data_IF_789874744545
#
_entry.id   IF_789874744545
#
_cell.length_a   1.000
_cell.length_b   1.000
_cell.length_c   1.000
_cell.angle_alpha   90.00
_cell.angle_beta   90.00
_cell.angle_gamma   90.00
#
_symmetry.space_group_name_H-M   'P 1'
#
loop_
_entity.id
_entity.type
_entity.pdbx_description
1 polymer ?
#
# COMPACT_ATOMS: atom_id res chain seq x y z
N UNK A 1 0.70 8.86 24.93
CA UNK A 1 0.03 10.08 23.99
C UNK A 1 1.01 11.44 23.67
N UNK A 2 1.29 10.98 22.17
CA UNK A 2 2.65 12.06 21.47
C UNK A 2 1.41 12.72 20.41
N UNK A 3 1.08 13.65 20.68
CA UNK A 3 -0.13 14.70 19.92
C UNK A 3 1.08 15.12 18.74
N UNK A 4 2.46 14.47 18.02
CA UNK A 4 2.55 14.72 16.58
C UNK A 4 1.41 14.44 15.68
N UNK A 5 0.82 15.10 14.48
CA UNK A 5 0.36 14.90 13.36
C UNK A 5 1.51 14.61 12.56
N UNK A 6 1.06 13.66 11.95
CA UNK A 6 2.10 12.83 10.52
C UNK A 6 2.13 13.93 9.51
N UNK A 7 3.28 14.38 8.72
CA UNK A 7 4.01 15.35 8.18
C UNK A 7 2.40 15.68 6.28
N UNK A 8 1.87 16.43 6.50
CA UNK A 8 0.67 16.62 5.49
C UNK A 8 1.39 15.98 3.95
N UNK A 9 2.54 16.47 3.60
CA UNK A 9 2.99 15.72 2.58
C UNK A 9 2.99 14.40 2.14
N UNK A 10 3.72 13.60 3.72
CA UNK A 10 3.64 12.15 3.46
C UNK A 10 2.20 11.63 3.02
N UNK A 11 1.11 12.22 4.47
CA UNK A 11 -0.14 11.96 3.64
C UNK A 11 -0.69 12.28 2.63
N UNK A 12 -0.55 12.89 1.95
CA UNK A 12 -1.08 13.14 0.70
C UNK A 12 -0.74 12.28 -0.78
N UNK A 13 0.84 12.24 -0.10
CA UNK A 13 1.47 11.00 -1.32
C UNK A 13 0.83 9.49 -0.85
N UNK A 14 0.84 9.21 0.02
CA UNK A 14 0.04 7.54 -0.11
C UNK A 14 -1.14 7.64 -0.30
N UNK A 15 -1.96 8.78 0.34
CA UNK A 15 -3.59 8.34 -0.50
C UNK A 15 -3.32 9.03 -2.37
N UNK A 16 -3.07 9.84 -3.17
CA UNK A 16 -2.79 9.59 -4.09
C UNK A 16 -2.17 7.88 -4.67
N UNK A 17 -0.97 7.39 -4.31
CA UNK A 17 -0.51 6.27 -4.43
C UNK A 17 -1.93 5.36 -4.21
N UNK A 18 -2.43 5.10 -3.23
CA UNK A 18 -3.47 4.30 -3.07
C UNK A 18 -4.47 4.64 -4.19
N UNK A 19 -5.26 5.94 -4.44
CA UNK A 19 -6.14 6.30 -5.81
C UNK A 19 -5.49 6.07 -6.92
N UNK A 20 -3.90 5.76 -7.73
CA UNK A 20 -3.73 5.90 -8.59
C UNK A 20 -3.33 4.30 -8.75
N UNK A 21 -3.02 3.76 -7.70
CA UNK A 21 -2.95 2.13 -7.70
C UNK A 21 -4.35 0.86 -8.19
N UNK A 22 -5.53 1.88 -7.82
CA UNK A 22 -6.80 1.35 -8.17
C UNK A 22 -7.41 1.77 -9.60
N UNK A 23 -6.93 3.01 -10.13
CA UNK A 23 -7.17 3.01 -11.20
C UNK A 23 -6.32 2.45 -12.41
N UNK A 24 -4.42 1.84 -11.93
CA UNK A 24 -3.94 1.72 -12.49
C UNK A 24 -4.19 -0.11 -12.67
N UNK A 25 -4.68 -0.81 -11.95
CA UNK A 25 -6.16 -2.03 -12.01
C UNK A 25 -6.36 -2.07 -12.53
N UNK A 26 -7.84 -1.01 -12.70
CA UNK A 26 -8.70 -1.08 -14.03
C UNK A 26 -7.92 -1.01 -15.20
N UNK A 27 -7.19 -0.01 -15.66
CA UNK A 27 -6.85 -0.07 -16.75
C UNK A 27 -6.17 -1.25 -17.42
N UNK A 28 -5.36 -1.51 -16.43
CA UNK A 28 -4.89 -2.97 -16.73
C UNK A 28 -5.53 -3.86 -17.44
N UNK A 29 -6.73 -4.22 -16.70
CA UNK A 29 -7.67 -5.52 -16.62
C UNK A 29 -8.40 -4.62 -17.85
N UNK A 30 -9.00 -3.73 -18.18
CA UNK A 30 -9.45 -3.03 -19.61
C UNK A 30 -9.25 -2.90 -20.45
N UNK A 31 -7.80 -2.74 -20.54
CA UNK A 31 -7.32 -2.04 -21.82
C UNK A 31 -6.51 -3.07 -23.04
N UNK A 32 -6.70 -3.92 -23.77
CA UNK A 32 -6.15 -4.59 -24.70
C UNK A 32 -5.24 -4.41 -25.43
N UNK A 33 -4.47 -2.92 -25.73
CA UNK A 33 -3.05 -3.33 -25.78
C UNK A 33 -2.25 -3.30 -24.79
N UNK A 34 -1.34 -4.18 -24.99
CA UNK A 34 -0.43 -4.34 -23.96
C UNK A 34 0.70 -3.28 -23.81
N UNK A 35 1.00 -2.50 -25.42
CA UNK A 35 1.53 -1.22 -25.51
C UNK A 35 1.57 0.10 -23.97
N UNK A 36 0.20 -0.27 -24.47
CA UNK A 36 -0.08 0.82 -23.31
C UNK A 36 -0.61 0.33 -21.93
N UNK A 37 -0.59 -0.90 -21.56
CA UNK A 37 -0.28 -1.53 -20.45
C UNK A 37 0.68 -1.64 -19.50
N UNK A 38 1.25 -1.80 -20.95
CA UNK A 38 2.66 -1.93 -20.07
C UNK A 38 3.40 -0.64 -19.37
N UNK A 39 3.15 0.64 -20.42
CA UNK A 39 3.19 1.90 -20.63
C UNK A 39 2.80 2.42 -19.11
N UNK A 40 1.72 2.10 -18.92
CA UNK A 40 0.88 2.42 -17.54
C UNK A 40 1.63 1.92 -16.49
N UNK A 41 1.59 0.44 -16.44
CA UNK A 41 2.00 0.08 -15.02
C UNK A 41 3.17 -0.05 -14.95
N UNK A 42 4.68 0.82 -16.04
CA UNK A 42 6.11 0.85 -15.47
C UNK A 42 5.79 2.30 -15.32
N UNK A 43 5.16 3.34 -15.57
CA UNK A 43 4.68 5.14 -15.00
C UNK A 43 4.28 4.85 -13.84
N UNK A 44 3.19 3.68 -13.36
CA UNK A 44 3.09 3.89 -11.91
C UNK A 44 4.08 3.59 -11.12
N UNK A 45 4.55 2.59 -11.46
CA UNK A 45 5.86 1.94 -10.34
C UNK A 45 7.31 2.93 -10.21
N UNK A 46 7.43 3.65 -11.66
CA UNK A 46 8.24 4.53 -11.70
C UNK A 46 7.49 5.90 -10.49
N UNK A 47 6.11 6.58 -10.99
CA UNK A 47 5.93 7.45 -9.93
C UNK A 47 5.84 7.32 -8.31
N UNK A 48 6.07 5.55 -8.16
CA UNK A 48 5.78 5.34 -6.63
C UNK A 48 7.10 4.74 -5.75
N UNK A 49 8.08 4.02 -6.68
CA UNK A 49 8.99 3.54 -6.24
C UNK A 49 9.82 3.55 -6.49
N UNK A 50 10.75 3.34 -5.22
CA UNK A 50 12.51 3.30 -5.32
C UNK A 50 12.92 1.84 -6.34
N UNK A 51 12.40 0.82 -6.21
CA UNK A 51 12.80 -0.15 -7.03
C UNK A 51 11.65 -0.65 -8.51
N UNK A 52 11.67 -1.87 -9.01
CA UNK A 52 10.88 -2.08 -9.82
C UNK A 52 10.18 -2.83 -9.23
N UNK A 53 9.20 -2.89 -8.28
CA UNK A 53 8.31 -3.20 -7.40
C UNK A 53 7.41 -4.46 -8.18
N UNK A 54 7.18 -5.44 -8.04
CA UNK A 54 6.75 -6.71 -8.84
C UNK A 54 5.24 -6.07 -8.45
N UNK A 55 4.47 -5.35 -9.62
CA UNK A 55 3.07 -4.98 -8.97
C UNK A 55 2.10 -6.31 -9.06
N UNK A 56 1.06 -6.40 -8.18
CA UNK A 56 0.12 -7.30 -8.01
C UNK A 56 -0.57 -7.42 -9.69
N UNK A 57 -0.49 -6.01 -10.25
CA UNK A 57 -1.07 -5.73 -11.59
C UNK A 57 -0.45 -6.48 -12.97
N UNK A 58 -0.39 -8.13 -12.68
CA UNK A 58 -0.17 -8.93 -13.61
C UNK A 58 -1.17 -9.37 -14.68
N UNK A 59 -1.05 -10.01 -16.27
CA UNK A 59 -1.85 -10.06 -16.57
C UNK A 59 -1.20 -11.76 -17.49
N UNK A 60 -1.98 -11.91 -18.64
CA UNK A 60 -1.44 -13.57 -19.25
C UNK A 60 -1.02 -12.01 -20.66
N UNK A 61 0.21 -12.54 -21.49
CA UNK A 61 0.38 -12.24 -22.52
C UNK A 61 -0.41 -12.22 -23.62
N UNK A 62 -1.50 -13.22 -23.55
CA UNK A 62 -2.28 -13.37 -24.77
C UNK A 62 -3.95 -13.50 -23.29
N UNK A 63 -4.38 -11.80 -23.86
CA UNK A 63 -6.01 -12.27 -24.14
C UNK A 63 -6.45 -12.81 -24.47
N UNK A 64 -7.27 -13.98 -24.07
CA UNK A 64 -8.64 -14.64 -24.49
C UNK A 64 -10.13 -14.38 -23.91
N UNK A 65 -10.64 -14.64 -24.62
CA UNK A 65 -12.59 -14.16 -23.86
C UNK A 65 -12.54 -14.58 -22.42
N UNK A 66 -12.02 -15.72 -21.92
CA UNK A 66 -12.44 -16.11 -20.69
C UNK A 66 -11.33 -15.59 -19.67
N UNK A 67 -10.36 -15.29 -19.78
CA UNK A 67 -9.46 -14.06 -19.20
C UNK A 67 -10.48 -12.85 -19.19
N UNK A 68 -10.96 -12.34 -20.65
CA UNK A 68 -11.86 -10.62 -20.09
C UNK A 68 -13.34 -11.09 -19.25
N UNK A 69 -13.55 -12.21 -18.89
CA UNK A 69 -14.75 -12.65 -18.06
C UNK A 69 -14.13 -12.92 -16.77
N UNK A 70 -12.69 -13.04 -16.74
CA UNK A 70 -12.57 -13.55 -15.02
C UNK A 70 -11.82 -12.07 -14.76
N UNK A 71 -11.43 -11.22 -15.45
CA UNK A 71 -11.16 -9.84 -15.68
C UNK A 71 -12.12 -8.94 -15.12
N UNK A 72 -13.17 -9.05 -15.08
CA UNK A 72 -14.55 -8.71 -15.04
C UNK A 72 -14.75 -8.92 -13.62
N UNK A 73 -15.22 -10.36 -13.57
CA UNK A 73 -14.99 -10.42 -12.43
C UNK A 73 -14.23 -10.11 -10.89
N UNK A 74 -12.71 -10.09 -11.48
CA UNK A 74 -11.89 -9.58 -10.21
C UNK A 74 -12.27 -8.04 -10.24
N UNK A 75 -12.39 -7.31 -11.00
CA UNK A 75 -12.67 -5.77 -11.34
C UNK A 75 -13.67 -5.03 -10.26
N UNK A 76 -14.76 -6.45 -10.63
CA UNK A 76 -16.14 -5.96 -9.83
C UNK A 76 -15.87 -6.41 -8.13
N UNK A 77 -14.78 -7.48 -7.76
CA UNK A 77 -14.81 -7.87 -6.44
C UNK A 77 -13.01 -6.57 -5.96
N UNK A 78 -12.90 -5.72 -7.07
CA UNK A 78 -11.49 -4.89 -6.37
C UNK A 78 -11.65 -3.73 -6.21
N UNK A 79 -11.48 -3.05 -4.40
CA UNK A 79 -11.94 -1.69 -4.65
C UNK A 79 -10.28 -1.17 -4.35
N UNK A 80 -10.96 0.33 -3.96
CA UNK A 80 -9.40 1.23 -3.28
C UNK A 80 -9.54 0.70 -1.97
N UNK A 81 -7.73 0.37 -2.00
CA UNK A 81 -7.37 -0.19 -0.08
C UNK A 81 -7.97 1.08 0.35
N UNK A 82 -8.50 -0.04 1.64
CA UNK A 82 -8.66 0.92 2.54
C UNK A 82 -6.81 1.57 3.51
N UNK A 83 -6.86 2.71 3.78
CA UNK A 83 -6.11 3.48 4.77
C UNK A 83 -6.59 3.32 6.38
N UNK A 84 -5.51 2.41 7.36
CA UNK A 84 -6.16 2.34 8.34
C UNK A 84 -5.17 3.63 8.80
N UNK A 85 -3.99 3.28 8.87
CA UNK A 85 -3.27 4.23 9.85
C UNK A 85 -1.76 4.57 9.08
N UNK A 86 -1.30 6.13 9.49
CA UNK A 86 0.06 5.73 9.10
C UNK A 86 1.02 5.94 10.36
N UNK A 87 2.11 5.65 10.70
CA UNK A 87 2.98 5.45 11.71
C UNK A 87 4.21 6.33 11.35
N UNK A 88 4.68 7.46 11.77
CA UNK A 88 6.07 8.13 11.21
C UNK A 88 6.88 7.49 12.57
N UNK A 89 8.24 7.43 11.74
CA UNK A 89 9.58 7.05 12.47
C UNK A 89 10.38 8.29 12.58
N UNK A 90 11.30 8.01 13.19
CA UNK A 90 13.01 8.27 12.98
C UNK A 90 13.35 7.60 12.96
N UNK A 91 14.33 7.62 11.63
CA UNK A 91 16.10 6.64 11.44
C UNK A 91 16.97 7.94 11.83
N UNK A 92 17.75 7.85 13.10
CA UNK A 92 18.12 9.13 13.60
C UNK A 92 17.61 10.30 12.82
N UNK A 93 17.52 11.20 11.97
CA UNK A 93 17.02 12.85 12.26
C UNK A 93 16.23 12.24 11.06
N UNK A 94 15.50 11.25 10.08
CA UNK A 94 15.43 11.46 8.88
C UNK A 94 14.05 10.81 9.49
N UNK A 95 12.89 11.18 8.58
CA UNK A 95 11.63 10.80 9.06
C UNK A 95 11.33 9.55 7.85
N UNK A 96 10.86 8.47 8.30
CA UNK A 96 10.20 7.75 7.24
C UNK A 96 8.46 6.91 8.17
N UNK A 97 7.91 6.76 7.34
CA UNK A 97 6.53 6.69 7.12
C UNK A 97 6.13 4.92 6.85
N UNK A 98 5.22 4.38 7.89
CA UNK A 98 4.56 3.08 7.62
C UNK A 98 3.33 3.60 7.12
N UNK A 99 2.70 3.24 6.02
CA UNK A 99 1.36 3.61 6.08
C UNK A 99 0.84 1.35 5.67
N UNK A 100 0.01 1.66 7.22
CA UNK A 100 -1.14 0.46 7.17
C UNK A 100 -1.84 0.61 6.46
N UNK A 101 -2.54 -0.70 5.44
CA UNK A 101 -3.23 -0.76 4.36
C UNK A 101 -4.19 -2.17 4.63
N UNK A 102 -5.01 -2.25 4.32
CA UNK A 102 -5.95 -3.50 3.91
C UNK A 102 -5.56 -4.05 1.81
N UNK A 103 -6.18 -5.05 1.72
CA UNK A 103 -5.81 -5.51 0.63
C UNK A 103 -7.31 -5.16 -0.27
N UNK A 104 -6.71 -5.44 -1.20
CA UNK A 104 -7.64 -4.36 -2.63
C UNK A 104 -8.84 -5.71 -3.01
N UNK A 105 -9.14 -6.72 -2.12
CA UNK A 105 -10.26 -7.46 -2.35
C UNK A 105 -11.51 -6.95 -1.18
N UNK A 106 -12.40 -6.58 -2.20
CA UNK A 106 -13.98 -6.42 -1.43
C UNK A 106 -13.94 -7.31 0.06
N UNK A 107 -14.44 -6.75 1.47
CA UNK A 107 -14.62 -6.84 1.99
C UNK A 107 -13.46 -7.52 3.54
N UNK A 108 -12.01 -7.04 2.98
CA UNK A 108 -11.17 -7.31 3.64
C UNK A 108 -10.94 -5.60 4.71
N UNK A 109 -10.89 -6.11 5.90
CA UNK A 109 -11.20 -5.14 7.08
C UNK A 109 -9.92 -5.30 7.61
N UNK A 110 -8.88 -5.80 7.60
CA UNK A 110 -8.03 -6.05 8.22
C UNK A 110 -6.69 -5.51 7.72
N UNK A 111 -5.55 -5.38 7.99
CA UNK A 111 -4.16 -4.85 7.94
C UNK A 111 -3.68 -5.99 6.88
N UNK A 112 -3.01 -6.33 5.66
CA UNK A 112 -2.95 -6.78 4.49
C UNK A 112 -1.18 -6.26 4.13
N UNK A 113 -1.16 -5.25 3.87
CA UNK A 113 0.12 -4.43 3.52
C UNK A 113 0.81 -3.01 3.98
N UNK A 114 1.90 -3.17 4.55
CA UNK A 114 2.51 -2.03 4.96
C UNK A 114 3.30 -1.64 3.98
N UNK A 115 3.34 0.03 3.95
CA UNK A 115 3.95 0.69 2.86
C UNK A 115 4.98 1.53 3.70
N UNK A 116 6.17 1.32 3.26
CA UNK A 116 7.09 2.19 3.81
C UNK A 116 7.86 3.37 2.90
N UNK A 117 7.92 4.42 3.39
CA UNK A 117 8.18 5.38 2.15
C UNK A 117 8.58 6.58 2.67
N UNK A 118 9.13 7.57 2.24
CA UNK A 118 10.57 8.39 2.82
C UNK A 118 10.81 9.37 1.66
N UNK A 119 11.57 10.47 1.99
CA UNK A 119 11.80 11.41 0.62
C UNK A 119 13.11 10.76 0.38
N UNK A 120 13.03 10.59 -0.76
CA UNK A 120 14.18 9.98 -1.36
C UNK A 120 14.69 10.86 -2.66
N UNK A 121 15.73 11.48 -2.68
CA UNK A 121 16.21 12.70 -3.83
C UNK A 121 15.09 13.73 -4.04
N UNK A 122 14.71 14.01 -2.47
CA UNK A 122 13.85 15.31 -2.54
C UNK A 122 12.05 15.29 -2.89
N UNK A 123 11.75 13.81 -3.16
CA UNK A 123 10.88 13.64 -3.61
C UNK A 123 9.79 12.06 -2.42
N UNK A 124 8.76 12.02 -2.34
CA UNK A 124 8.39 10.87 -1.07
C UNK A 124 8.56 9.71 -2.36
N UNK A 125 9.24 8.78 -1.79
CA UNK A 125 9.20 7.32 -2.75
C UNK A 125 9.05 6.28 -1.35
N UNK A 126 8.31 5.24 -2.21
CA UNK A 126 7.98 3.46 -1.14
C UNK A 126 9.54 2.90 -1.42
N UNK A 127 9.99 2.29 -0.28
CA UNK A 127 11.13 2.11 -0.45
C UNK A 127 10.82 0.52 -0.23
N UNK A 128 10.04 0.23 0.22
CA UNK A 128 9.70 -1.41 1.07
C UNK A 128 8.03 -1.69 1.19
N UNK A 129 8.14 -2.53 0.79
CA UNK A 129 6.70 -3.57 1.16
C UNK A 129 6.67 -4.80 2.06
N UNK A 130 5.61 -4.93 3.11
CA UNK A 130 5.74 -5.95 3.71
C UNK A 130 4.56 -6.53 3.68
N UNK A 131 3.95 -8.07 3.95
CA UNK A 131 2.80 -8.34 4.46
C UNK A 131 2.39 -8.40 5.29
N UNK A 132 1.34 -8.26 6.11
CA UNK A 132 0.78 -8.56 7.24
C UNK A 132 0.31 -10.00 7.47
N UNK A 133 0.70 -10.83 8.70
CA UNK A 133 0.10 -11.81 8.58
C UNK A 133 -1.23 -12.26 9.87
N UNK A 134 -2.16 -13.18 9.44
CA UNK A 134 -3.32 -13.34 10.40
C UNK A 134 -3.13 -13.18 12.10
N UNK A 135 -1.74 -13.49 12.03
CA UNK A 135 -1.34 -12.66 14.01
C UNK A 135 -0.86 -11.79 14.47
N UNK A 136 -0.90 -10.83 13.60
CA UNK A 136 -0.44 -9.29 13.44
C UNK A 136 0.91 -9.44 13.04
N UNK A 137 1.89 -10.54 12.89
CA UNK A 137 3.13 -10.16 12.32
C UNK A 137 3.17 -9.56 10.89
N UNK A 138 4.31 -9.05 10.71
CA UNK A 138 4.56 -8.48 9.34
C UNK A 138 6.06 -9.09 9.10
N UNK A 139 5.90 -9.46 7.43
CA UNK A 139 6.79 -10.31 6.71
C UNK A 139 7.06 -9.17 5.77
N UNK A 140 8.56 -8.78 5.27
CA UNK A 140 9.36 -8.35 4.20
C UNK A 140 8.76 -9.46 2.97
N UNK A 141 8.26 -8.05 1.97
CA UNK A 141 7.67 -8.44 0.47
C UNK A 141 8.78 -8.12 -0.57
N UNK A 142 8.83 -6.98 -0.65
CA UNK A 142 9.92 -6.23 -1.62
C UNK A 142 10.83 -5.23 -1.38
N UNK A 143 11.29 -4.68 -1.81
CA UNK A 143 12.61 -3.76 -1.88
C UNK A 143 13.47 -2.84 -0.61
N UNK A 144 13.65 -2.53 0.03
CA UNK A 144 14.80 -2.62 1.04
C UNK A 144 14.20 -2.69 2.55
N UNK A 145 14.93 -3.73 3.22
CA UNK A 145 14.52 -4.33 4.57
C UNK A 145 14.31 -3.29 5.21
N UNK A 146 13.51 -2.50 6.52
CA UNK A 146 13.80 -1.38 7.10
C UNK A 146 13.60 -2.39 8.81
N UNK A 147 14.39 -1.93 9.66
CA UNK A 147 14.72 -1.95 10.82
C UNK A 147 14.28 -1.68 12.07
N UNK A 148 12.61 -1.90 12.70
CA UNK A 148 11.78 -1.03 13.33
C UNK A 148 12.82 -0.92 14.43
N UNK A 149 13.33 -1.84 14.94
CA UNK A 149 14.36 -1.72 16.14
C UNK A 149 15.41 -0.76 15.99
N UNK A 150 15.69 0.23 15.17
CA UNK A 150 16.40 1.13 15.02
C UNK A 150 15.93 2.22 14.70
N UNK A 151 14.59 2.51 14.79
CA UNK A 151 13.42 3.47 14.86
C UNK A 151 13.11 3.36 15.70
N UNK A 152 12.74 5.16 15.71
CA UNK A 152 11.73 5.48 17.12
C UNK A 152 10.80 6.06 16.34
N UNK A 153 8.83 5.56 17.11
CA UNK A 153 8.18 5.88 16.77
C UNK A 153 7.68 7.58 17.77
N UNK A 154 6.90 8.32 16.13
CA UNK A 154 7.08 10.05 16.76
C UNK A 154 5.73 10.04 16.67
N UNK A 155 4.80 9.70 15.91
CA UNK A 155 3.33 10.00 15.17
C UNK A 155 2.63 8.84 14.85
N UNK A 156 1.46 8.76 15.31
CA UNK A 156 0.52 8.29 14.60
C UNK A 156 -0.77 8.93 14.39
N UNK A 157 -0.93 8.72 12.90
CA UNK A 157 -2.15 9.27 12.52
C UNK A 157 -3.42 7.84 12.08
N UNK A 158 -4.36 8.48 12.24
CA UNK A 158 -5.34 7.17 12.16
C UNK A 158 -6.87 7.71 11.26
N UNK A 159 -7.12 6.91 10.39
CA UNK A 159 -8.01 6.94 9.46
C UNK A 159 -9.11 5.97 9.84
N UNK A 160 -9.57 4.92 8.97
CA UNK A 160 -10.77 3.35 9.26
C UNK A 160 -10.10 3.10 10.15
N UNK A 161 -11.03 2.38 11.20
CA UNK A 161 -10.67 1.42 12.06
C UNK A 161 -10.42 0.29 11.09
N UNK A 162 -9.56 -0.63 10.93
CA UNK A 162 -10.00 -2.00 10.99
C UNK A 162 -10.68 -3.04 11.85
N UNK A 163 -12.15 -3.99 11.38
CA UNK A 163 -12.30 -5.29 12.55
C UNK A 163 -11.61 -5.95 12.80
N UNK A 164 -10.34 -6.61 12.48
CA UNK A 164 -9.84 -7.72 12.97
C UNK A 164 -9.43 -7.28 14.56
N UNK A 165 -9.64 -8.50 15.16
CA UNK A 165 -9.12 -8.43 16.25
C UNK A 165 -7.73 -7.66 16.81
N UNK A 166 -6.80 -8.69 16.10
CA UNK A 166 -5.13 -8.08 16.37
C UNK A 166 -5.00 -6.91 15.94
N UNK A 167 -5.81 -6.75 14.91
CA UNK A 167 -5.58 -5.08 14.11
C UNK A 167 -6.04 -4.20 14.82
N UNK A 168 -7.06 -4.14 15.71
CA UNK A 168 -7.83 -3.17 16.52
C UNK A 168 -6.71 -2.88 17.87
N UNK A 169 -6.05 -4.15 18.57
CA UNK A 169 -5.40 -3.91 19.27
C UNK A 169 -4.24 -2.86 18.83
N UNK A 170 -3.13 -3.06 18.25
CA UNK A 170 -2.53 -2.29 17.51
C UNK A 170 -3.04 -1.21 16.97
N UNK A 171 -4.29 -1.18 16.70
CA UNK A 171 -4.71 0.33 16.50
C UNK A 171 -5.24 0.70 17.61
N UNK A 172 -4.78 0.52 18.84
CA UNK A 172 -5.68 1.01 20.39
C UNK A 172 -6.62 1.44 20.46
N UNK A 173 -7.35 0.76 19.99
CA UNK A 173 -9.03 0.11 20.29
C UNK A 173 -9.63 -0.65 21.11
N UNK A 174 -10.52 -0.69 22.21
CA UNK A 174 -10.48 -1.98 22.37
C UNK A 174 -11.70 -3.15 21.46
N UNK A 175 -11.34 -4.12 21.42
CA UNK A 175 -12.50 -5.17 20.74
C UNK A 175 -13.75 -5.26 21.26
N UNK A 176 -15.37 -4.97 20.44
CA UNK A 176 -16.20 -4.47 21.36
C UNK A 176 -16.93 -5.76 21.40
#
# INVERSE_FOLDING_TARGET
>A
MNKHAVEQDATRFIQKFLNKEFACWELAYRELDTTKYEAAVTGFVREFFTFEAVPSITRPKKISAGWLEEAKEYLAATIERPLFKIEQYLVGDEPVYAAYTGSNYLGSDSYAEVFLYGKRSGQYRIFSVYHSDPDGGIEHFDGEVFSFSRARLVAIEKFRAPTDEADLIDYQLEPA
#
